data_IF_494158178421
#
_entry.id   IF_494158178421
#
_cell.length_a   1.000
_cell.length_b   1.000
_cell.length_c   1.000
_cell.angle_alpha   90.00
_cell.angle_beta   90.00
_cell.angle_gamma   90.00
#
_symmetry.space_group_name_H-M   'P 1'
#
loop_
_entity.id
_entity.type
_entity.pdbx_description
1 polymer ?
#
# COMPACT_ATOMS: atom_id res chain seq x y z
N UNK A 1 12.06 -39.63 -37.57
CA UNK A 1 10.12 -39.13 -37.73
C UNK A 1 9.67 -39.01 -36.37
N UNK A 2 10.04 -37.91 -35.49
CA UNK A 2 8.89 -38.37 -33.85
C UNK A 2 8.49 -39.42 -33.48
N UNK A 3 9.14 -39.34 -32.11
CA UNK A 3 8.41 -40.85 -30.99
C UNK A 3 8.91 -39.79 -29.74
N UNK A 4 7.96 -39.10 -29.10
CA UNK A 4 7.71 -39.14 -27.56
C UNK A 4 6.94 -38.62 -27.10
N UNK A 5 5.26 -39.40 -26.25
CA UNK A 5 4.57 -39.32 -25.68
C UNK A 5 5.08 -38.04 -24.47
N UNK A 6 4.41 -37.52 -23.79
CA UNK A 6 3.89 -36.53 -23.09
C UNK A 6 3.90 -37.77 -21.33
N UNK A 7 5.14 -36.68 -21.11
CA UNK A 7 4.78 -36.81 -19.50
C UNK A 7 5.13 -35.62 -18.73
N UNK A 8 4.82 -35.09 -17.69
CA UNK A 8 4.80 -33.76 -17.20
C UNK A 8 5.92 -33.71 -16.08
N UNK A 9 7.44 -33.51 -16.90
CA UNK A 9 8.47 -33.58 -15.97
C UNK A 9 8.19 -31.38 -15.05
N UNK A 10 7.58 -32.09 -13.73
CA UNK A 10 7.53 -30.58 -12.83
C UNK A 10 8.49 -30.96 -12.50
N UNK A 11 9.77 -29.69 -12.92
CA UNK A 11 10.49 -29.24 -12.04
C UNK A 11 10.12 -28.51 -11.00
N UNK A 12 10.66 -29.40 -9.55
CA UNK A 12 10.07 -29.30 -8.60
C UNK A 12 10.90 -27.62 -7.78
N UNK A 13 10.81 -26.10 -8.44
CA UNK A 13 11.70 -25.78 -7.78
C UNK A 13 11.30 -25.29 -6.63
N UNK A 14 12.32 -25.78 -5.49
CA UNK A 14 11.71 -25.28 -4.02
C UNK A 14 11.32 -23.77 -3.71
N UNK A 15 10.03 -23.83 -3.86
CA UNK A 15 9.37 -22.52 -3.29
C UNK A 15 10.11 -22.56 -2.10
N UNK A 16 10.54 -21.62 -1.53
CA UNK A 16 10.82 -20.90 -0.75
C UNK A 16 10.29 -20.43 -0.33
N UNK A 17 9.03 -20.36 1.21
CA UNK A 17 8.37 -19.57 1.36
C UNK A 17 8.91 -18.16 1.57
N UNK A 18 9.23 -17.49 1.10
CA UNK A 18 9.60 -15.89 1.29
C UNK A 18 9.13 -15.31 2.53
N UNK A 19 9.63 -15.58 3.54
CA UNK A 19 8.99 -15.09 4.95
C UNK A 19 8.58 -13.49 4.38
N UNK A 20 7.60 -13.07 4.91
CA UNK A 20 6.95 -11.79 4.08
C UNK A 20 7.72 -10.62 5.23
N UNK A 21 8.17 -9.61 4.77
CA UNK A 21 9.12 -9.02 5.60
C UNK A 21 8.09 -8.44 6.88
N UNK A 22 8.31 -8.16 7.93
CA UNK A 22 7.86 -8.05 9.51
C UNK A 22 7.13 -6.53 8.51
N UNK A 23 6.30 -6.17 8.99
CA UNK A 23 5.44 -4.80 9.38
C UNK A 23 5.81 -3.97 10.11
N UNK A 24 6.53 -2.93 9.03
CA UNK A 24 7.35 -2.03 9.87
C UNK A 24 6.08 -0.10 10.07
N UNK A 25 5.83 -0.33 11.60
CA UNK A 25 4.90 1.06 11.51
C UNK A 25 6.01 2.32 11.45
N UNK A 26 5.35 3.47 10.77
CA UNK A 26 5.50 4.55 10.73
C UNK A 26 5.19 5.54 11.85
N UNK A 27 6.84 6.08 12.69
CA UNK A 27 7.32 6.81 13.69
C UNK A 27 5.70 7.92 13.61
N UNK A 28 5.64 8.59 14.80
CA UNK A 28 4.71 9.65 14.58
C UNK A 28 4.95 10.98 13.86
N UNK A 29 6.72 11.12 13.69
CA UNK A 29 7.19 12.42 13.07
C UNK A 29 6.98 12.10 11.66
N UNK A 30 7.12 10.89 11.11
CA UNK A 30 6.85 10.42 9.50
C UNK A 30 5.74 10.68 9.16
N UNK A 31 4.65 10.24 9.97
CA UNK A 31 3.73 10.55 9.85
C UNK A 31 2.94 12.05 9.62
N UNK A 32 3.70 12.72 10.56
CA UNK A 32 3.34 14.07 10.49
C UNK A 32 3.76 15.19 9.25
N UNK A 33 5.31 14.63 8.60
CA UNK A 33 5.51 14.97 7.34
C UNK A 33 4.90 14.75 6.48
N UNK A 34 4.37 13.33 6.36
CA UNK A 34 3.25 13.23 4.87
C UNK A 34 1.80 13.56 5.24
N UNK A 35 1.59 13.91 6.10
CA UNK A 35 0.27 14.27 6.30
C UNK A 35 0.53 16.43 5.87
N UNK A 36 1.47 16.63 6.48
CA UNK A 36 1.47 18.12 6.18
C UNK A 36 1.91 18.24 4.64
N UNK A 37 2.67 17.27 4.09
CA UNK A 37 2.70 17.43 2.45
C UNK A 37 1.71 17.45 1.71
N UNK A 38 0.94 16.14 1.98
CA UNK A 38 -0.47 15.65 1.72
C UNK A 38 -1.84 16.89 1.32
N UNK A 39 -1.49 17.90 2.85
CA UNK A 39 -2.44 18.76 2.74
C UNK A 39 -2.13 19.48 1.57
N UNK A 40 -0.93 19.82 1.32
CA UNK A 40 -0.15 21.08 0.08
C UNK A 40 -0.49 20.37 -1.53
N UNK A 41 0.09 18.85 -1.33
CA UNK A 41 0.20 18.38 -2.50
C UNK A 41 -0.81 16.63 -2.65
N UNK A 42 -1.38 16.41 -3.42
CA UNK A 42 -2.23 15.39 -3.06
C UNK A 42 -1.69 13.98 -3.96
N UNK A 43 -0.74 14.55 -4.82
CA UNK A 43 -0.31 13.79 -5.75
C UNK A 43 1.26 13.96 -5.92
N UNK A 44 2.02 12.88 -5.98
CA UNK A 44 4.05 13.45 -5.93
C UNK A 44 4.32 12.98 -7.07
N UNK A 45 5.18 13.55 -8.17
CA UNK A 45 6.37 13.23 -8.91
C UNK A 45 6.83 12.40 -8.69
N UNK A 46 7.81 12.03 -9.30
CA UNK A 46 9.46 10.69 -8.59
C UNK A 46 10.45 11.87 -8.05
N UNK A 47 10.64 13.03 -8.23
CA UNK A 47 11.58 13.64 -7.29
C UNK A 47 11.11 13.85 -5.98
N UNK A 48 10.00 14.41 -5.90
CA UNK A 48 9.06 14.72 -4.73
C UNK A 48 9.10 13.35 -4.14
N UNK A 49 8.95 12.52 -4.38
CA UNK A 49 9.02 10.80 -3.20
C UNK A 49 10.37 10.89 -3.06
N UNK A 50 11.47 11.08 -3.84
CA UNK A 50 12.77 10.64 -3.34
C UNK A 50 13.06 11.87 -2.42
N UNK A 51 12.81 13.44 -2.69
CA UNK A 51 13.41 13.86 -1.54
C UNK A 51 12.55 13.68 -0.29
N UNK A 52 11.00 13.84 -0.22
CA UNK A 52 10.52 13.45 0.82
C UNK A 52 10.95 12.12 1.44
N UNK A 53 11.19 11.10 0.60
CA UNK A 53 11.92 9.94 1.01
C UNK A 53 12.76 10.11 2.09
N UNK A 54 13.88 10.31 1.38
CA UNK A 54 15.35 10.76 1.79
C UNK A 54 15.34 11.90 2.84
N UNK A 55 14.06 12.74 3.39
CA UNK A 55 14.04 13.31 4.44
C UNK A 55 13.57 13.05 5.75
N UNK A 56 12.18 12.09 5.13
CA UNK A 56 12.12 11.05 6.40
C UNK A 56 13.11 9.90 6.98
N UNK A 57 13.50 9.27 6.16
CA UNK A 57 14.27 8.09 6.20
C UNK A 57 13.00 6.70 5.83
N UNK A 58 12.63 7.31 4.71
CA UNK A 58 11.51 6.39 3.64
C UNK A 58 11.46 5.87 2.61
N UNK A 59 11.88 4.74 2.07
CA UNK A 59 12.27 4.48 0.60
C UNK A 59 10.76 5.48 -0.45
N UNK A 60 11.26 6.03 -1.50
CA UNK A 60 10.19 6.51 -2.27
C UNK A 60 9.11 5.68 -2.78
N UNK A 61 9.30 4.19 -2.88
CA UNK A 61 8.02 3.33 -2.79
C UNK A 61 7.11 3.05 -1.51
N UNK A 62 7.75 3.07 -0.21
CA UNK A 62 7.06 3.37 1.35
C UNK A 62 6.29 4.64 1.05
N UNK A 63 6.60 6.11 0.14
CA UNK A 63 5.80 7.18 0.52
C UNK A 63 5.01 7.07 -0.87
N UNK A 64 5.00 6.44 -1.92
CA UNK A 64 3.96 6.20 -3.24
C UNK A 64 3.20 5.51 -2.17
N UNK A 65 2.96 4.35 -1.61
CA UNK A 65 2.23 3.22 -0.95
C UNK A 65 1.68 4.40 0.15
N UNK A 66 2.30 5.14 0.95
CA UNK A 66 1.05 6.06 2.25
C UNK A 66 0.24 7.05 1.36
N UNK A 67 1.07 7.18 0.43
CA UNK A 67 -0.12 8.68 -0.50
C UNK A 67 -0.93 8.03 -1.39
N UNK A 68 -0.82 7.04 -1.75
CA UNK A 68 -2.36 6.05 -2.77
C UNK A 68 -3.01 6.09 -1.33
N UNK A 69 -2.51 5.36 -0.22
CA UNK A 69 -3.69 4.83 0.59
C UNK A 69 -4.14 6.10 1.75
N UNK A 70 -3.67 7.28 1.79
CA UNK A 70 -4.04 8.69 2.16
C UNK A 70 -5.31 8.59 1.04
N UNK A 71 -4.73 9.34 0.27
CA UNK A 71 -6.38 9.37 -1.05
C UNK A 71 -7.69 8.13 -1.12
N UNK A 72 -7.24 6.92 -0.78
CA UNK A 72 -8.05 5.85 -0.49
C UNK A 72 -8.97 6.29 0.98
N UNK A 73 -8.29 6.61 1.71
CA UNK A 73 -9.02 7.24 3.48
C UNK A 73 -9.92 8.39 2.76
N UNK A 74 -9.28 9.46 2.47
CA UNK A 74 -9.97 10.52 1.91
C UNK A 74 -11.55 10.33 1.47
N UNK A 75 -11.07 9.41 0.51
CA UNK A 75 -12.62 9.18 -1.23
C UNK A 75 -13.32 8.56 0.02
N UNK A 76 -12.90 7.21 0.58
CA UNK A 76 -14.26 6.52 2.05
C UNK A 76 -14.68 7.67 2.90
N UNK A 77 -13.67 8.98 3.63
CA UNK A 77 -14.54 9.54 4.57
C UNK A 77 -15.80 10.91 3.62
N UNK A 78 -15.35 10.66 2.72
CA UNK A 78 -16.00 12.05 1.41
C UNK A 78 -17.40 10.87 1.13
N UNK A 79 -17.71 9.66 0.64
CA UNK A 79 -18.61 8.68 0.42
C UNK A 79 -19.35 8.68 1.43
N UNK A 80 -18.77 8.87 2.79
CA UNK A 80 -19.42 8.08 4.15
C UNK A 80 -20.08 9.27 4.78
N UNK A 81 -19.89 10.70 4.56
CA UNK A 81 -20.54 11.75 4.79
C UNK A 81 -21.49 12.31 3.42
N UNK A 82 -21.71 11.67 2.48
CA UNK A 82 -22.34 12.25 1.53
C UNK A 82 -24.03 10.97 1.19
N UNK A 83 -24.26 10.08 1.67
CA UNK A 83 -25.13 8.84 1.87
C UNK A 83 -25.00 8.08 3.24
N UNK A 84 -26.14 8.52 4.02
CA UNK A 84 -26.73 8.09 5.18
C UNK A 84 -26.91 6.62 5.67
N UNK A 85 -26.61 6.24 4.13
CA UNK A 85 -26.50 4.11 4.41
C UNK A 85 -25.02 3.82 4.32
N UNK A 86 -24.84 3.68 5.82
CA UNK A 86 -23.80 2.52 5.78
C UNK A 86 -22.78 1.74 4.81
N UNK A 87 -23.31 1.61 3.28
CA UNK A 87 -23.03 0.53 2.21
C UNK A 87 -21.75 1.17 2.03
N UNK A 88 -20.68 0.06 2.18
CA UNK A 88 -19.31 0.28 2.01
C UNK A 88 -19.07 -0.26 0.90
N UNK A 89 -18.18 1.45 0.29
CA UNK A 89 -17.40 1.68 -1.22
C UNK A 89 -16.65 0.18 -1.49
N UNK A 90 -17.33 -0.72 -2.00
CA UNK A 90 -16.15 -1.96 -2.46
C UNK A 90 -15.35 -1.31 -4.00
N UNK A 91 -14.60 -0.33 -3.57
CA UNK A 91 -13.31 -0.03 -4.54
C UNK A 91 -12.22 -1.27 -4.21
N UNK A 92 -12.03 -1.76 -5.77
CA UNK A 92 -11.10 -2.53 -5.48
C UNK A 92 -9.53 -2.30 -4.83
N UNK A 93 -9.47 -3.46 -3.93
CA UNK A 93 -8.29 -3.44 -3.07
C UNK A 93 -7.74 -4.28 -3.99
N UNK A 94 -6.47 -2.68 -4.15
CA UNK A 94 -5.33 -3.04 -4.94
C UNK A 94 -4.07 -3.57 -4.38
N UNK A 95 -4.08 -3.50 -2.27
CA UNK A 95 -3.40 -3.84 -1.60
C UNK A 95 -3.88 -3.96 -0.05
N UNK A 96 -5.40 -3.94 0.22
CA UNK A 96 -5.33 -3.97 1.49
C UNK A 96 -5.54 -5.48 1.84
N UNK A 97 -4.76 -5.86 2.88
CA UNK A 97 -4.65 -7.17 3.43
C UNK A 97 -4.43 -6.54 5.01
N UNK A 98 -5.73 -6.42 5.76
CA UNK A 98 -6.49 -6.93 7.23
C UNK A 98 -4.67 -5.87 8.03
N UNK A 99 -5.74 -5.12 8.82
CA UNK A 99 -5.48 -3.90 10.15
C UNK A 99 -6.37 -3.27 10.38
N UNK A 100 -7.86 -4.06 10.66
CA UNK A 100 -8.56 -3.23 11.46
C UNK A 100 -7.92 -3.27 12.91
N UNK A 101 -8.36 -2.58 14.01
CA UNK A 101 -7.50 -2.64 15.14
C UNK A 101 -6.25 -1.62 15.09
N UNK A 102 -5.83 -0.48 15.30
CA UNK A 102 -6.06 0.07 16.80
C UNK A 102 -6.79 1.35 16.82
N UNK A 103 -7.92 1.86 17.42
CA UNK A 103 -7.89 3.37 18.08
C UNK A 103 -7.86 3.42 19.57
N UNK A 104 -7.72 4.40 19.73
CA UNK A 104 -6.63 4.96 21.11
C UNK A 104 -5.14 5.14 21.27
N UNK A 105 -5.22 6.18 20.74
CA UNK A 105 -4.57 7.22 21.76
C UNK A 105 -5.12 8.77 21.22
#
# INVERSE_FOLDING_TARGET
NKLLNRSKECHVTKRTKKRRKARLLFTQSQVYELEAKFQHIRYLSASERESLGNQINLSPTQVKIWFQNRRYKQKRLQAMSQNGDGKEVKIKHIFTRKNKQVREY
#
